data_IF_817338419119
#
_entry.id   IF_817338419119
#
_cell.length_a   1.000
_cell.length_b   1.000
_cell.length_c   1.000
_cell.angle_alpha   90.00
_cell.angle_beta   90.00
_cell.angle_gamma   90.00
#
_symmetry.space_group_name_H-M   'P 1'
#
loop_
_entity.id
_entity.type
_entity.pdbx_description
1 polymer ?
#
# COMPACT_ATOMS: atom_id res chain seq x y z
N UNK A 1 0.31 1.59 -13.43
CA UNK A 1 1.00 0.89 -12.42
C UNK A 1 2.67 0.90 -12.60
N UNK A 2 2.63 0.12 -13.83
CA UNK A 2 4.35 -0.85 -13.89
C UNK A 2 4.99 0.65 -14.16
N UNK A 3 4.85 1.73 -14.87
CA UNK A 3 5.96 3.16 -15.05
C UNK A 3 5.97 3.56 -13.96
N UNK A 4 4.96 4.04 -12.81
CA UNK A 4 4.54 4.65 -11.51
C UNK A 4 5.82 3.98 -10.35
N UNK A 5 5.80 2.52 -10.87
CA UNK A 5 6.61 1.62 -10.07
C UNK A 5 8.00 1.94 -10.08
N UNK A 6 8.22 1.53 -11.88
CA UNK A 6 9.59 1.96 -12.55
C UNK A 6 10.31 3.62 -11.76
N UNK A 7 9.13 4.28 -11.70
CA UNK A 7 9.36 6.04 -11.59
C UNK A 7 9.78 5.97 -10.30
N UNK A 8 9.02 5.61 -9.26
CA UNK A 8 9.73 5.25 -7.94
C UNK A 8 11.02 5.05 -7.61
N UNK A 9 10.97 3.90 -7.44
CA UNK A 9 12.46 2.99 -7.28
C UNK A 9 13.77 3.81 -7.77
N UNK A 10 13.31 4.69 -9.23
CA UNK A 10 14.39 5.19 -9.98
C UNK A 10 14.89 6.55 -8.95
N UNK A 11 13.69 7.36 -8.38
CA UNK A 11 13.87 8.20 -7.60
C UNK A 11 14.70 8.05 -6.28
N UNK A 12 14.35 6.90 -5.95
CA UNK A 12 14.60 6.13 -4.35
C UNK A 12 16.57 5.95 -4.68
N UNK A 13 16.24 5.37 -5.81
CA UNK A 13 18.53 4.87 -6.24
C UNK A 13 18.84 6.23 -6.19
N UNK A 14 18.18 7.19 -6.87
CA UNK A 14 19.06 8.37 -7.15
C UNK A 14 18.97 9.33 -5.73
N UNK A 15 18.02 9.39 -4.75
CA UNK A 15 18.12 9.54 -3.52
C UNK A 15 19.19 9.31 -2.66
N UNK A 16 19.86 8.37 -2.89
CA UNK A 16 21.22 7.33 -2.11
C UNK A 16 19.96 6.41 -1.40
N UNK A 17 18.58 6.36 -1.03
CA UNK A 17 18.11 5.05 -0.79
C UNK A 17 18.91 3.94 -0.53
N UNK A 18 18.83 2.86 -2.28
CA UNK A 18 19.09 2.03 -1.81
C UNK A 18 20.99 1.88 -2.37
N UNK A 19 21.26 2.95 -1.62
CA UNK A 19 22.93 2.48 -1.26
C UNK A 19 23.53 1.83 -0.35
N UNK A 20 22.59 1.54 0.56
CA UNK A 20 22.97 0.67 1.71
C UNK A 20 22.16 -0.55 1.18
N UNK A 21 22.18 -1.96 1.51
CA UNK A 21 21.49 -3.09 1.31
C UNK A 21 20.60 -3.29 2.78
N UNK A 22 19.50 -3.77 2.33
CA UNK A 22 17.82 -3.88 3.22
C UNK A 22 17.50 -4.50 3.58
N UNK A 23 17.28 -5.52 4.97
CA UNK A 23 16.78 -6.48 5.10
C UNK A 23 14.88 -6.27 4.72
N UNK A 24 14.03 -7.49 4.36
CA UNK A 24 13.01 -7.68 3.59
C UNK A 24 12.25 -7.16 4.67
N UNK A 25 12.22 -8.03 5.80
CA UNK A 25 11.28 -7.29 6.79
C UNK A 25 11.39 -5.88 7.99
N UNK A 26 12.18 -5.28 7.64
CA UNK A 26 12.65 -4.07 7.92
C UNK A 26 11.99 -3.35 6.97
N UNK A 27 12.05 -3.94 5.62
CA UNK A 27 11.23 -3.21 4.55
C UNK A 27 9.61 -3.22 4.63
N UNK A 28 8.92 -3.93 4.84
CA UNK A 28 7.48 -4.79 5.34
C UNK A 28 7.39 -3.98 6.78
N UNK A 29 8.05 -3.61 7.52
CA UNK A 29 7.87 -3.37 8.67
C UNK A 29 7.90 -1.30 8.60
N UNK A 30 8.33 -0.72 7.23
CA UNK A 30 7.89 0.56 6.94
C UNK A 30 6.89 0.82 6.43
N UNK A 31 6.57 -0.19 5.79
CA UNK A 31 4.87 -0.39 5.16
C UNK A 31 3.80 -0.44 5.98
N UNK A 32 3.95 -0.84 7.32
CA UNK A 32 3.51 -1.19 8.16
C UNK A 32 3.74 0.32 9.08
N UNK A 33 4.37 0.58 8.95
CA UNK A 33 4.64 1.89 9.79
C UNK A 33 3.79 2.91 9.29
N UNK A 34 3.74 3.44 7.90
CA UNK A 34 2.16 4.48 7.27
C UNK A 34 1.41 3.60 7.17
N UNK A 35 0.96 2.38 7.19
CA UNK A 35 -0.57 2.15 8.08
C UNK A 35 -1.04 2.48 9.50
N UNK A 36 -0.06 2.35 10.16
CA UNK A 36 -0.45 2.75 11.52
C UNK A 36 -0.04 4.13 11.40
N UNK A 37 0.01 5.30 10.57
CA UNK A 37 -0.01 6.83 10.51
C UNK A 37 -1.06 6.84 9.93
N UNK A 38 -1.66 6.48 8.92
CA UNK A 38 -2.85 6.57 8.58
C UNK A 38 -4.51 6.36 9.51
N UNK A 39 -3.86 5.28 10.65
CA UNK A 39 -4.48 5.03 11.44
C UNK A 39 -4.58 6.30 11.85
N UNK A 40 -3.88 6.48 12.90
CA UNK A 40 -3.19 7.86 13.84
C UNK A 40 -4.20 9.13 13.02
N UNK A 41 -3.73 9.19 11.66
CA UNK A 41 -4.78 10.04 10.93
C UNK A 41 -6.62 10.28 11.23
N UNK A 42 -6.77 8.88 10.71
CA UNK A 42 -8.12 8.75 11.11
C UNK A 42 -8.78 9.17 12.48
N UNK A 43 -7.88 9.17 13.77
CA UNK A 43 -7.70 8.43 14.96
C UNK A 43 -8.20 10.16 15.26
N UNK A 44 -7.83 11.19 15.06
CA UNK A 44 -7.69 12.42 15.26
C UNK A 44 -7.94 13.49 14.62
N UNK A 45 -8.42 12.94 13.20
CA UNK A 45 -9.07 13.96 11.98
C UNK A 45 -7.97 14.90 11.27
N UNK A 46 -6.80 14.37 11.36
CA UNK A 46 -5.73 15.05 11.37
C UNK A 46 -5.67 15.53 9.35
N UNK A 47 -5.12 17.04 9.45
CA UNK A 47 -4.54 17.42 7.89
C UNK A 47 -2.61 16.83 8.17
N UNK A 48 -2.07 16.52 6.57
CA UNK A 48 -0.76 16.26 6.76
C UNK A 48 0.13 17.40 7.05
N UNK A 49 1.63 16.88 7.98
CA UNK A 49 2.14 17.89 8.00
C UNK A 49 2.95 19.04 6.57
N UNK A 50 3.18 17.83 5.70
CA UNK A 50 3.85 18.31 4.43
C UNK A 50 3.06 18.45 3.59
N UNK A 51 1.85 18.01 3.16
CA UNK A 51 0.48 18.72 2.05
C UNK A 51 -0.20 18.98 3.09
N UNK A 52 -0.33 20.39 3.37
CA UNK A 52 -1.32 20.63 4.87
C UNK A 52 -3.16 20.72 4.46
N UNK A 53 -3.04 20.66 2.65
CA UNK A 53 -4.91 21.00 2.62
C UNK A 53 -5.11 19.75 2.13
N UNK A 54 -4.31 18.26 2.67
CA UNK A 54 -4.89 17.29 2.75
C UNK A 54 -5.07 16.66 3.84
N UNK A 55 -5.71 15.22 3.97
CA UNK A 55 -5.67 14.66 5.03
C UNK A 55 -4.64 13.64 5.48
N UNK A 56 -4.07 13.60 6.55
CA UNK A 56 -2.99 13.10 7.35
C UNK A 56 -3.33 11.39 6.43
N UNK A 57 -3.98 10.48 6.80
CA UNK A 57 -4.76 9.52 6.35
C UNK A 57 -4.70 9.20 4.71
N UNK A 58 -5.18 10.02 4.16
CA UNK A 58 -4.94 10.13 2.90
C UNK A 58 -3.24 9.77 2.09
N UNK A 59 -2.59 10.94 2.07
CA UNK A 59 -0.65 10.99 2.47
C UNK A 59 -0.43 9.33 2.80
N UNK A 60 -0.69 9.14 4.19
CA UNK A 60 -0.12 8.17 4.35
C UNK A 60 -0.47 6.66 3.56
N UNK A 61 -1.63 7.03 3.14
CA UNK A 61 -1.94 5.70 2.13
C UNK A 61 -1.37 6.06 1.13
N UNK A 62 -1.07 7.19 0.35
CA UNK A 62 0.42 7.30 -0.92
C UNK A 62 1.47 6.84 -0.44
N UNK A 63 1.61 7.46 0.53
CA UNK A 63 3.11 6.34 1.26
C UNK A 63 3.11 5.13 1.30
N UNK A 64 2.37 4.34 1.86
CA UNK A 64 1.95 3.06 1.86
C UNK A 64 2.30 2.16 0.75
N UNK A 65 1.57 2.81 -0.59
CA UNK A 65 1.35 2.71 -1.83
C UNK A 65 2.97 3.08 -2.40
N UNK A 66 3.43 4.16 -2.03
CA UNK A 66 4.83 3.98 -2.54
C UNK A 66 6.18 3.47 -1.67
N UNK A 67 5.81 3.00 -1.14
CA UNK A 67 7.07 1.95 -0.14
C UNK A 67 6.73 0.22 -0.84
N UNK A 68 5.20 -0.12 -1.13
CA UNK A 68 5.04 -1.54 -1.72
C UNK A 68 5.61 -0.97 -3.08
N UNK A 69 5.32 0.15 -3.45
CA UNK A 69 5.57 -0.48 -5.68
C UNK A 69 7.65 -0.24 -5.32
N UNK A 70 8.35 0.49 -4.51
CA UNK A 70 9.80 0.98 -4.43
C UNK A 70 9.79 -1.05 -3.77
N UNK A 71 9.54 -1.60 -3.15
CA UNK A 71 9.99 -2.66 -2.43
C UNK A 71 9.47 -4.02 -3.89
N UNK A 72 8.52 -3.28 -4.38
CA UNK A 72 7.91 -4.23 -5.36
C UNK A 72 9.14 -4.28 -7.18
N UNK A 73 9.66 -3.44 -7.02
CA UNK A 73 10.42 -2.96 -8.29
C UNK A 73 11.85 -3.93 -7.90
N UNK A 74 12.37 -3.35 -6.88
CA UNK A 74 13.65 -3.82 -5.90
C UNK A 74 13.54 -5.53 -6.36
N UNK A 75 12.78 -6.18 -5.96
CA UNK A 75 12.26 -7.44 -5.99
C UNK A 75 11.92 -8.11 -7.09
N UNK A 76 11.69 -7.40 -8.17
CA UNK A 76 11.17 -8.06 -9.42
C UNK A 76 9.62 -8.51 -9.20
N UNK A 77 8.89 -7.95 -8.55
CA UNK A 77 7.85 -8.91 -8.55
C UNK A 77 6.63 -7.58 -9.46
N UNK A 78 5.87 -8.41 -10.06
CA UNK A 78 4.43 -7.46 -10.55
C UNK A 78 3.40 -7.45 -10.37
N UNK A 79 3.47 -6.24 -9.76
CA UNK A 79 1.81 -6.29 -8.75
C UNK A 79 0.88 -5.51 -9.74
N UNK A 80 1.29 -4.80 -10.94
CA UNK A 80 -0.17 -4.71 -11.51
C UNK A 80 -0.42 -5.49 -12.17
N UNK A 81 0.00 -6.64 -12.65
CA UNK A 81 -0.76 -7.91 -12.97
C UNK A 81 -1.39 -8.83 -11.80
N UNK A 82 -0.30 -9.16 -10.79
CA UNK A 82 -1.19 -9.50 -9.86
C UNK A 82 -1.76 -8.89 -9.40
N UNK A 83 -2.64 -7.68 -9.20
CA UNK A 83 -3.83 -7.20 -8.68
C UNK A 83 -4.99 -7.29 -9.72
N UNK A 84 -4.86 -7.00 -11.22
CA UNK A 84 -5.52 -7.62 -11.97
C UNK A 84 -6.30 -8.69 -11.94
N UNK A 85 -5.58 -9.79 -11.95
CA UNK A 85 -5.41 -11.52 -11.72
C UNK A 85 -6.12 -11.61 -10.50
N UNK A 86 -5.66 -10.66 -9.33
CA UNK A 86 -6.59 -11.14 -8.25
C UNK A 86 -7.73 -10.65 -8.07
N UNK A 87 -8.23 -9.05 -8.50
CA UNK A 87 -9.29 -8.73 -8.94
C UNK A 87 -10.23 -9.35 -9.93
N UNK A 88 -9.93 -10.02 -10.91
CA UNK A 88 -10.68 -11.04 -11.73
C UNK A 88 -11.19 -12.10 -11.01
N UNK A 89 -9.86 -13.26 -10.09
CA UNK A 89 -10.50 -13.70 -9.26
C UNK A 89 -11.27 -13.65 -8.16
N UNK A 90 -11.17 -12.72 -7.64
CA UNK A 90 -12.73 -11.71 -6.22
C UNK A 90 -13.94 -11.40 -6.82
N UNK A 91 -14.00 -11.18 -8.09
CA UNK A 91 -15.56 -11.02 -9.22
C UNK A 91 -15.83 -12.34 -8.87
N UNK A 92 -15.72 -13.63 -8.47
CA UNK A 92 -15.95 -14.78 -9.08
C UNK A 92 -15.54 -15.49 -7.59
N UNK A 93 -15.20 -15.21 -6.63
CA UNK A 93 -15.26 -15.81 -5.37
C UNK A 93 -16.30 -15.70 -4.44
N UNK A 94 -16.76 -16.89 -3.62
CA UNK A 94 -17.81 -17.54 -3.75
C UNK A 94 -18.49 -17.12 -2.09
N UNK A 95 -17.44 -16.49 -1.48
CA UNK A 95 -17.28 -15.90 -0.14
C UNK A 95 -17.45 -14.40 -0.18
N UNK A 96 -17.38 -13.78 -1.34
CA UNK A 96 -17.76 -11.90 -1.12
C UNK A 96 -19.09 -12.33 -1.99
N UNK A 97 -19.66 -13.25 -2.48
CA UNK A 97 -21.31 -12.74 -3.13
C UNK A 97 -21.80 -12.07 -1.73
N UNK A 98 -22.33 -10.68 -2.10
CA UNK A 98 -23.53 -9.83 -0.99
C UNK A 98 -24.16 -10.73 0.20
N UNK A 99 -24.87 -12.01 -0.37
CA UNK A 99 -25.63 -12.94 0.27
C UNK A 99 -24.71 -13.76 1.47
N UNK A 100 -23.67 -13.51 1.18
CA UNK A 100 -22.62 -14.18 1.81
C UNK A 100 -22.20 -13.38 3.11
N UNK A 101 -21.63 -12.31 2.85
CA UNK A 101 -21.84 -11.12 3.98
C UNK A 101 -22.91 -10.74 4.75
N UNK A 102 -24.01 -10.84 4.00
CA UNK A 102 -25.12 -10.11 5.29
C UNK A 102 -25.16 -11.50 6.26
N UNK A 103 -25.43 -12.32 6.30
CA UNK A 103 -25.27 -13.88 7.18
C UNK A 103 -24.75 -13.58 8.27
N UNK A 104 -25.44 -13.84 9.24
CA UNK A 104 -24.99 -13.86 11.22
C UNK A 104 -23.84 -14.56 10.96
N UNK A 105 -22.18 -13.65 11.02
CA UNK A 105 -21.34 -14.36 11.19
C UNK A 105 -20.21 -13.97 10.02
N UNK A 106 -20.84 -12.89 8.89
CA UNK A 106 -19.87 -12.25 7.70
C UNK A 106 -18.79 -11.12 8.20
N UNK A 107 -17.67 -11.43 8.03
CA UNK A 107 -16.66 -10.43 8.59
C UNK A 107 -17.08 -9.13 9.02
N UNK A 108 -16.80 -8.28 9.82
CA UNK A 108 -17.23 -7.20 9.98
C UNK A 108 -16.03 -6.15 10.29
N UNK A 109 -14.77 -6.50 9.85
CA UNK A 109 -13.50 -6.06 9.32
C UNK A 109 -12.83 -6.94 8.39
#
# INVERSE_FOLDING_TARGET
MKQLQKKIHQQNIEAGWWDIPREKGTLLCLIHSEISEAMEGERKDLMDYHLPHRKMAEVELADAVIRILDYAEEFGYDIESAITEKLEYNKHRVDHQRENRVKKGGKRF
#
